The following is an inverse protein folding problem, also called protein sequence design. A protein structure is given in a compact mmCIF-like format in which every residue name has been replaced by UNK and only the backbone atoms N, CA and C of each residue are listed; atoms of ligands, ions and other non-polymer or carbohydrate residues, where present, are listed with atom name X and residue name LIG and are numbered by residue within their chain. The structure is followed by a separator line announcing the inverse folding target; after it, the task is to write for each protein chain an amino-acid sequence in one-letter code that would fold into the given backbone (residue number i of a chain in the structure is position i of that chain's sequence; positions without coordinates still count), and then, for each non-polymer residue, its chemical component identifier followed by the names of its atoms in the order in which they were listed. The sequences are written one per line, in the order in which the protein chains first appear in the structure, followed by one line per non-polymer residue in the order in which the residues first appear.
data_IF_003623395796
#
_entry.id   IF_003623395796
#
_cell.length_a   1.000
_cell.length_b   1.000
_cell.length_c   1.000
_cell.angle_alpha   90.00
_cell.angle_beta   90.00
_cell.angle_gamma   90.00
#
_symmetry.space_group_name_H-M   'P 1'
#
loop_
_entity.id
_entity.type
_entity.pdbx_description
1 polymer ?
#
# COMPACT_ATOMS: atom_id res chain seq x y z
N UNK A 1 25.66 -3.30 -13.51
CA UNK A 1 25.27 -3.02 -11.75
C UNK A 1 23.46 -3.43 -11.38
N UNK A 2 23.05 -3.57 -10.89
CA UNK A 2 21.77 -3.76 -10.45
C UNK A 2 21.43 -2.87 -9.77
N UNK A 3 19.90 -1.99 -10.51
CA UNK A 3 19.21 -0.84 -9.99
C UNK A 3 19.26 -1.05 -8.36
N UNK A 4 18.74 -0.10 -7.65
CA UNK A 4 18.20 0.05 -6.53
C UNK A 4 16.87 -0.40 -5.66
N UNK A 5 16.06 0.14 -6.81
CA UNK A 5 15.18 -1.04 -7.04
C UNK A 5 15.04 -2.73 -6.90
N UNK A 6 15.76 -3.31 -7.79
CA UNK A 6 15.81 -4.27 -8.13
C UNK A 6 16.43 -5.18 -6.73
N UNK A 7 17.62 -4.66 -6.15
CA UNK A 7 18.06 -4.88 -4.95
C UNK A 7 16.94 -4.73 -3.88
N UNK A 8 16.46 -4.28 -4.11
CA UNK A 8 15.55 -3.75 -2.67
C UNK A 8 14.33 -5.20 -2.61
N UNK A 9 13.89 -5.12 -3.87
CA UNK A 9 13.18 -6.11 -4.44
C UNK A 9 13.68 -7.84 -4.14
N UNK A 10 14.67 -7.85 -4.43
CA UNK A 10 15.28 -9.21 -3.81
C UNK A 10 15.85 -9.07 -2.39
N UNK A 11 16.66 -8.05 -1.70
CA UNK A 11 16.64 -8.35 -0.39
C UNK A 11 16.17 -7.71 0.63
N UNK A 12 15.68 -6.30 0.38
CA UNK A 12 14.35 -5.52 1.36
C UNK A 12 12.99 -6.49 1.53
N UNK A 13 12.31 -6.13 0.26
CA UNK A 13 11.09 -5.60 -0.10
C UNK A 13 10.13 -6.73 1.22
N UNK A 14 10.26 -7.91 0.97
CA UNK A 14 9.48 -8.90 1.63
C UNK A 14 9.91 -9.02 3.68
N UNK A 15 10.94 -8.80 3.74
CA UNK A 15 11.21 -8.39 5.13
C UNK A 15 10.83 -7.30 5.75
N UNK A 16 10.36 -6.03 4.84
CA UNK A 16 9.93 -4.64 5.60
C UNK A 16 8.39 -5.18 5.51
N UNK A 17 7.87 -5.82 4.49
CA UNK A 17 6.45 -5.64 4.92
C UNK A 17 6.06 -7.12 5.80
N UNK A 18 6.66 -7.86 5.91
CA UNK A 18 6.51 -8.61 6.99
C UNK A 18 6.56 -8.03 8.32
N UNK A 19 7.53 -7.10 8.56
CA UNK A 19 7.67 -6.49 9.86
C UNK A 19 6.29 -5.45 10.15
N UNK A 20 6.18 -4.78 9.09
CA UNK A 20 5.26 -4.08 8.65
C UNK A 20 3.61 -5.06 9.47
N UNK A 21 3.67 -6.06 8.63
CA UNK A 21 2.39 -7.24 9.62
C UNK A 21 1.27 -7.79 8.35
N UNK A 22 2.05 -7.64 7.19
CA UNK A 22 1.63 -8.81 6.11
C UNK A 22 1.58 -10.19 6.81
N UNK A 23 0.80 -11.04 6.27
CA UNK A 23 0.58 -12.24 6.82
C UNK A 23 0.23 -13.22 5.66
N UNK A 24 0.27 -14.62 5.96
CA UNK A 24 -0.12 -15.36 4.87
C UNK A 24 -1.72 -15.17 4.74
N UNK A 25 -2.43 -15.43 3.84
CA UNK A 25 -4.15 -15.79 3.21
C UNK A 25 -5.00 -14.35 3.60
N UNK A 26 -4.06 -13.27 3.47
CA UNK A 26 -4.76 -12.33 3.95
C UNK A 26 -4.69 -11.21 2.30
N UNK A 27 -5.66 -10.64 1.99
CA UNK A 27 -6.50 -9.79 1.11
C UNK A 27 -5.70 -8.53 1.42
N UNK A 28 -5.01 -8.05 0.49
CA UNK A 28 -4.49 -6.31 0.42
C UNK A 28 -4.65 -5.83 -0.82
N UNK A 29 -4.84 -4.22 -0.13
CA UNK A 29 -4.86 -3.35 -1.03
C UNK A 29 -3.57 -2.91 -1.46
N UNK A 30 -2.90 -2.81 -2.74
CA UNK A 30 -2.24 -1.37 -2.79
C UNK A 30 -2.60 0.02 -2.97
N UNK A 31 -3.05 0.53 -2.85
CA UNK A 31 -3.15 2.07 -3.18
C UNK A 31 -2.29 3.06 -4.18
N UNK A 32 -2.48 3.60 -5.01
CA UNK A 32 -1.06 3.90 -5.52
C UNK A 32 -0.12 2.68 -6.21
N UNK A 33 -0.14 1.87 -6.43
CA UNK A 33 0.95 1.15 -6.73
C UNK A 33 1.92 1.17 -7.47
N UNK A 34 1.86 2.27 -8.53
CA UNK A 34 2.90 2.84 -9.34
C UNK A 34 3.41 1.02 -10.04
N UNK A 35 4.67 0.75 -10.08
CA UNK A 35 5.49 -0.19 -10.99
C UNK A 35 5.18 -1.30 -10.19
N UNK A 36 4.78 -1.48 -8.89
CA UNK A 36 4.70 -2.78 -7.99
C UNK A 36 5.25 -3.71 -7.29
N UNK A 37 6.48 -2.42 -6.91
CA UNK A 37 7.61 -2.57 -5.93
C UNK A 37 7.20 -3.22 -4.40
N UNK A 38 5.78 -2.96 -4.40
CA UNK A 38 5.33 -3.14 -3.18
C UNK A 38 4.32 -4.57 -3.25
N UNK A 39 3.59 -4.53 -4.57
CA UNK A 39 2.72 -5.14 -5.00
C UNK A 39 3.12 -6.67 -4.87
N UNK A 40 4.28 -7.04 -5.46
CA UNK A 40 4.78 -8.05 -5.97
C UNK A 40 5.60 -8.85 -4.91
N UNK A 41 5.89 -8.33 -3.70
CA UNK A 41 6.59 -8.49 -2.64
C UNK A 41 4.72 -9.04 -1.56
N UNK A 42 4.13 -8.32 -1.19
CA UNK A 42 2.90 -8.65 -0.96
C UNK A 42 2.12 -9.72 -1.25
N UNK A 43 2.40 -9.70 -2.69
CA UNK A 43 1.73 -11.20 -3.15
C UNK A 43 2.43 -12.44 -3.14
N UNK A 44 3.65 -12.43 -2.64
CA UNK A 44 4.67 -13.68 -2.53
C UNK A 44 4.46 -14.18 -0.90
N UNK A 45 4.20 -12.88 -0.13
CA UNK A 45 3.58 -13.64 1.33
C UNK A 45 2.45 -13.69 1.61
N UNK A 46 1.25 -12.93 0.71
CA UNK A 46 0.11 -13.91 0.97
C UNK A 46 0.12 -15.22 0.75
N UNK A 47 0.65 -15.76 -0.41
CA UNK A 47 0.44 -16.50 -1.13
C UNK A 47 -0.94 -16.72 -1.89
N UNK A 48 -0.55 -18.32 -2.17
CA UNK A 48 -2.23 -18.69 -3.44
C UNK A 48 -3.04 -18.48 -2.73
N UNK A 49 -3.69 -18.62 -1.23
CA UNK A 49 -4.96 -18.04 -0.45
C UNK A 49 -5.24 -16.81 -0.25
N UNK A 50 -4.02 -15.41 -0.56
CA UNK A 50 -4.70 -14.89 -0.37
C UNK A 50 -4.57 -13.94 -1.42
N UNK A 51 -4.60 -12.30 -1.68
CA UNK A 51 -5.20 -11.83 -2.87
C UNK A 51 -4.39 -10.44 -2.74
N UNK A 52 -3.89 -10.06 -3.50
CA UNK A 52 -3.28 -8.39 -3.44
C UNK A 52 -4.64 -7.49 -4.60
N UNK A 53 -5.04 -6.40 -4.13
CA UNK A 53 -4.98 -5.50 -5.56
C UNK A 53 -4.02 -4.24 -5.30
N UNK A 54 -3.59 -4.35 -6.78
CA UNK A 54 -3.08 -3.36 -7.34
C UNK A 54 -3.93 -2.39 -7.89
N UNK A 55 -4.09 -0.98 -7.29
CA UNK A 55 -4.61 0.07 -8.01
C UNK A 55 -3.77 1.20 -8.28
N UNK A 56 -3.93 1.62 -9.38
CA UNK A 56 -3.47 2.91 -10.00
C UNK A 56 -4.08 3.36 -10.91
N UNK A 57 -3.87 5.38 -11.64
CA UNK A 57 -4.37 5.49 -12.79
C UNK A 57 -3.67 5.35 -13.49
N UNK A 58 -2.36 4.79 -13.59
CA UNK A 58 -1.46 5.00 -14.95
C UNK A 58 -1.38 3.83 -15.40
N UNK A 59 -1.92 3.75 -16.40
CA UNK A 59 -1.40 2.12 -17.40
C UNK A 59 -0.51 1.77 -17.72
N UNK A 60 0.84 2.72 -17.57
CA UNK A 60 2.14 2.13 -17.84
C UNK A 60 2.51 1.56 -16.55
N UNK A 61 2.19 1.99 -15.27
CA UNK A 61 2.64 1.45 -14.53
C UNK A 61 1.97 -0.04 -14.02
N UNK A 62 0.93 0.11 -14.02
CA UNK A 62 -0.40 -1.33 -13.95
C UNK A 62 0.66 -2.84 -14.66
N UNK A 63 0.97 -2.11 -16.37
CA UNK A 63 1.16 -2.98 -17.22
C UNK A 63 2.22 -3.52 -16.67
N UNK A 64 3.63 -2.68 -15.76
CA UNK A 64 4.82 -3.37 -15.60
C UNK A 64 4.41 -4.18 -14.22
N UNK A 65 3.63 -3.87 -13.41
CA UNK A 65 2.77 -4.98 -12.19
C UNK A 65 2.77 -6.49 -13.04
N UNK A 66 1.44 -5.97 -14.06
CA UNK A 66 1.58 -7.34 -14.91
C UNK A 66 2.61 -8.31 -15.28
N UNK A 67 3.66 -7.67 -15.95
CA UNK A 67 5.11 -7.96 -16.69
C UNK A 67 5.78 -8.48 -15.51
N UNK A 68 6.07 -8.06 -14.19
CA UNK A 68 6.51 -8.11 -13.11
C UNK A 68 5.61 -9.68 -12.63
N UNK A 69 4.28 -9.76 -12.40
CA UNK A 69 3.73 -10.93 -11.36
C UNK A 69 3.72 -12.24 -12.49
N UNK A 70 3.70 -11.96 -14.24
CA UNK A 70 4.07 -12.99 -14.88
C UNK A 70 5.57 -13.64 -14.90
N UNK A 71 6.40 -12.60 -14.87
CA UNK A 71 7.72 -13.13 -14.56
C UNK A 71 8.33 -13.69 -13.34
N UNK A 72 7.49 -13.67 -12.08
CA UNK A 72 7.40 -14.57 -11.11
C UNK A 72 6.35 -15.87 -10.81
N UNK A 73 5.56 -16.04 -12.09
CA UNK A 73 4.43 -16.98 -11.76
C UNK A 73 3.45 -16.82 -10.40
N UNK A 74 2.88 -15.38 -10.75
CA UNK A 74 2.18 -14.69 -9.50
C UNK A 74 0.77 -15.12 -10.09
N UNK A 75 -0.72 -15.44 -9.47
CA UNK A 75 -1.85 -15.63 -9.89
C UNK A 75 -2.35 -14.89 -8.94
N UNK A 76 -2.21 -14.48 -8.05
CA UNK A 76 -2.89 -13.66 -7.29
C UNK A 76 -2.69 -12.30 -6.67
N UNK A 77 -2.63 -11.40 -8.19
CA UNK A 77 -2.97 -10.06 -7.93
C UNK A 77 -3.82 -9.65 -8.70
N UNK A 78 -4.74 -8.64 -8.55
CA UNK A 78 -5.89 -8.36 -9.15
C UNK A 78 -5.65 -6.48 -9.96
N UNK A 79 -5.69 -6.23 -10.84
CA UNK A 79 -5.70 -4.75 -11.44
C UNK A 79 -6.54 -4.68 -11.24
N UNK A 80 -7.03 -3.38 -10.42
CA UNK A 80 -8.11 -2.39 -10.56
C UNK A 80 -7.30 -0.65 -11.13
N UNK A 81 -7.48 -0.53 -12.23
CA UNK A 81 -7.56 0.69 -12.69
C UNK A 81 -8.45 2.21 -12.95
N UNK A 82 -8.06 3.05 -12.03
CA UNK A 82 -8.98 3.91 -11.25
C UNK A 82 -8.87 5.28 -12.50
N UNK A 83 -9.80 6.03 -12.49
CA UNK A 83 -9.68 7.03 -13.87
C UNK A 83 -9.52 8.95 -12.27
N UNK A 84 -9.36 8.55 -10.90
CA UNK A 84 -9.55 9.30 -10.21
C UNK A 84 -10.53 9.50 -9.32
N UNK A 85 -11.67 8.55 -9.25
CA UNK A 85 -12.69 8.36 -8.60
C UNK A 85 -12.21 8.44 -6.70
N UNK A 86 -12.74 8.45 -6.01
CA UNK A 86 -12.30 8.25 -4.61
C UNK A 86 -13.02 7.13 -4.16
N UNK A 87 -14.24 6.59 -4.55
CA UNK A 87 -14.54 5.45 -4.34
C UNK A 87 -14.22 4.14 -4.85
N UNK A 88 -13.80 3.34 -4.21
CA UNK A 88 -12.79 1.82 -4.48
C UNK A 88 -13.72 0.51 -4.79
N UNK A 89 -13.91 -0.36 -5.72
CA UNK A 89 -14.30 -0.43 -6.38
C UNK A 89 -14.38 -2.37 -5.63
N UNK A 90 -14.31 -2.06 -4.48
CA UNK A 90 -14.03 -3.43 -3.50
C UNK A 90 -15.00 -3.31 -2.28
N UNK A 91 -15.85 -4.51 -2.28
CA UNK A 91 -16.50 -5.12 -0.84
C UNK A 91 -16.75 -4.08 0.19
N UNK A 92 -17.27 -3.49 1.41
CA UNK A 92 -17.28 -3.25 2.27
C UNK A 92 -16.92 -4.51 2.84
N UNK A 93 -15.65 -4.16 4.00
CA UNK A 93 -15.40 -4.79 5.31
C UNK A 93 -14.27 -6.43 4.57
N UNK A 94 -13.54 -6.21 3.11
CA UNK A 94 -13.17 -6.84 2.67
C UNK A 94 -11.89 -7.01 2.34
N UNK A 95 -10.99 -6.34 3.30
CA UNK A 95 -9.49 -6.18 3.27
C UNK A 95 -8.92 -6.30 4.23
N UNK A 96 -7.84 -7.13 4.12
CA UNK A 96 -7.32 -6.83 5.49
C UNK A 96 -6.01 -6.31 6.46
N UNK A 97 -5.39 -5.57 4.82
CA UNK A 97 -4.50 -4.72 4.49
C UNK A 97 -4.50 -3.79 4.08
N UNK A 98 -3.91 -2.39 3.95
CA UNK A 98 -3.92 -1.51 3.11
C UNK A 98 -2.88 -0.62 3.19
N UNK A 99 -1.93 -0.57 2.24
CA UNK A 99 -0.47 -0.45 2.16
C UNK A 99 -0.96 1.14 1.13
N UNK A 100 -0.15 2.32 1.96
CA UNK A 100 -0.54 4.07 1.28
C UNK A 100 0.56 4.40 0.96
N UNK A 101 1.75 4.08 -0.21
CA UNK A 101 3.18 4.40 0.18
C UNK A 101 3.27 5.62 -0.46
N UNK A 102 3.97 6.43 0.01
CA UNK A 102 4.10 7.67 -1.06
C UNK A 102 2.97 8.16 -1.99
N UNK A 103 1.63 8.26 -1.52
CA UNK A 103 0.50 8.57 -2.41
C UNK A 103 -0.94 9.34 -1.94
N UNK A 104 -0.60 9.42 -0.56
CA UNK A 104 -1.79 10.51 0.01
C UNK A 104 -1.05 12.00 0.23
N UNK A 105 -0.25 12.46 -0.25
CA UNK A 105 -0.21 13.53 0.12
C UNK A 105 -0.65 15.10 -1.02
N UNK A 106 -0.30 15.73 -0.38
CA UNK A 106 -1.09 17.18 -0.84
C UNK A 106 -1.03 17.33 -2.54
N UNK A 107 0.30 16.98 -3.23
CA UNK A 107 0.27 17.13 -4.88
C UNK A 107 -0.44 16.06 -5.16
N UNK A 108 -1.12 14.93 -4.81
CA UNK A 108 -2.54 14.30 -5.63
C UNK A 108 -3.70 14.65 -5.14
N UNK A 109 -3.61 14.75 -3.72
CA UNK A 109 -4.96 15.11 -3.10
C UNK A 109 -5.03 15.82 -2.13
N UNK A 110 -6.35 17.07 -2.34
CA UNK A 110 -6.88 18.23 -1.85
C UNK A 110 -6.90 17.51 -0.23
N UNK A 111 -7.10 18.56 0.87
CA UNK A 111 -7.68 17.53 2.12
C UNK A 111 -8.78 17.00 2.24
N UNK A 112 -9.76 17.64 1.41
CA UNK A 112 -10.75 17.03 1.45
C UNK A 112 -10.87 15.64 0.76
N UNK A 113 -10.32 15.54 -0.45
CA UNK A 113 -10.34 14.07 -1.11
C UNK A 113 -9.76 13.25 -0.43
N UNK A 114 -9.04 13.98 0.21
CA UNK A 114 -8.21 12.97 1.80
C UNK A 114 -8.88 12.85 2.52
N UNK A 115 -9.92 13.42 2.79
CA UNK A 115 -10.68 12.64 4.41
C UNK A 115 -12.00 11.77 3.35
N UNK A 116 -12.33 12.15 1.80
CA UNK A 116 -13.68 11.07 1.11
C UNK A 116 -12.46 9.39 0.49
N UNK A 117 -10.98 9.45 0.64
CA UNK A 117 -10.21 8.17 0.88
C UNK A 117 -10.37 7.29 2.13
N UNK A 118 -9.97 8.32 3.43
CA UNK A 118 -9.73 7.53 4.60
C UNK A 118 -11.19 7.49 4.89
N UNK A 119 -12.74 7.68 4.03
CA UNK A 119 -13.65 7.00 4.83
C UNK A 119 -14.03 5.90 3.55
N UNK A 120 -13.69 5.34 2.30
CA UNK A 120 -13.78 5.04 1.97
C UNK A 120 -12.78 3.87 2.14
N UNK A 121 -11.29 3.84 2.73
CA UNK A 121 -10.64 2.48 3.50
C UNK A 121 -11.02 2.27 4.61
N UNK A 122 -11.94 3.42 5.31
CA UNK A 122 -12.58 2.68 6.27
C UNK A 122 -13.72 2.01 6.58
N UNK A 123 -14.66 1.91 4.73
CA UNK A 123 -15.38 1.20 4.44
C UNK A 123 -15.30 -0.56 3.98
N UNK A 124 -13.88 -0.14 3.81
CA UNK A 124 -13.54 -1.44 2.45
C UNK A 124 -12.82 -2.18 4.20
N UNK A 125 -12.11 -1.87 4.65
CA UNK A 125 -11.50 -2.32 5.54
C UNK A 125 -12.25 -3.61 6.90
N UNK A 126 -11.46 -4.73 7.06
CA UNK A 126 -12.25 -5.65 7.73
C UNK A 126 -11.85 -4.83 9.40
N UNK A 127 -12.76 -5.37 9.85
CA UNK A 127 -12.55 -4.70 11.72
C UNK A 127 -11.09 -5.02 11.70
N UNK A 128 -10.24 -4.44 12.72
CA UNK A 128 -8.94 -4.32 13.11
C UNK A 128 -8.05 -4.40 11.66
N UNK A 129 -8.86 -4.17 10.62
CA UNK A 129 -7.57 -4.26 9.33
C UNK A 129 -6.20 -3.36 9.89
N UNK A 130 -5.36 -3.65 9.29
CA UNK A 130 -4.03 -3.25 9.38
C UNK A 130 -3.78 -1.95 7.91
N UNK A 131 -3.73 -0.34 8.38
CA UNK A 131 -3.33 0.59 7.18
C UNK A 131 -1.99 0.76 7.86
N UNK A 132 -0.95 0.64 6.89
CA UNK A 132 0.06 1.03 6.55
C UNK A 132 0.94 2.19 5.80
N UNK A 133 1.28 3.25 6.81
CA UNK A 133 1.66 4.03 5.35
C UNK A 133 3.14 4.57 5.34
N UNK A 134 3.50 4.87 4.24
CA UNK A 134 4.59 5.76 3.98
C UNK A 134 4.28 7.11 3.76
N UNK A 135 4.34 8.09 4.96
CA UNK A 135 3.76 9.15 5.02
C UNK A 135 5.15 10.46 4.70
N UNK A 136 5.37 10.08 3.30
CA UNK A 136 6.62 10.89 2.90
C UNK A 136 6.16 11.87 1.78
N UNK A 137 6.57 13.76 1.97
CA UNK A 137 6.14 14.43 1.47
C UNK A 137 4.66 14.95 3.06
N UNK A 138 4.33 14.56 3.44
CA UNK A 138 3.27 15.15 4.71
C UNK A 138 3.95 15.09 6.34
N UNK A 139 3.79 16.01 6.82
CA UNK A 139 3.98 16.32 8.21
C UNK A 139 2.84 14.83 8.84
N UNK A 140 3.53 14.27 9.59
CA UNK A 140 3.65 12.66 10.15
C UNK A 140 2.47 12.84 11.51
N UNK A 141 2.70 14.10 12.09
CA UNK A 141 1.16 14.04 13.06
C UNK A 141 0.06 14.48 13.01
N UNK A 142 0.33 16.12 11.84
CA UNK A 142 -1.11 16.19 10.56
C UNK A 142 -1.87 15.07 10.27
N UNK A 143 -1.13 13.88 10.06
CA UNK A 143 -1.58 13.06 8.81
C UNK A 143 -2.31 12.19 10.20
N UNK A 144 -1.75 11.76 11.41
CA UNK A 144 -2.43 10.78 12.46
C UNK A 144 -3.47 11.07 12.77
N UNK A 145 -3.46 12.53 13.20
CA UNK A 145 -4.91 13.70 13.81
C UNK A 145 -6.04 12.85 12.37
N UNK A 146 -5.27 13.63 10.50
CA UNK A 146 -6.51 12.97 9.57
C UNK A 146 -6.54 11.22 9.99
N UNK A 147 -5.76 10.57 10.38
CA UNK A 147 -5.91 9.63 10.55
C UNK A 147 -7.11 8.66 11.96
N UNK A 148 -6.75 9.55 12.37
CA UNK A 148 -7.60 9.47 14.13
C UNK A 148 -9.17 9.70 14.01
N UNK A 149 -9.23 10.86 13.26
CA UNK A 149 -10.57 10.93 12.66
C UNK A 149 -11.50 10.60 12.20
N UNK A 150 -10.74 9.73 11.10
CA UNK A 150 -11.56 8.51 10.47
C UNK A 150 -11.50 7.41 10.82
N UNK A 151 -11.31 7.12 12.15
CA UNK A 151 -11.54 5.87 12.81
C UNK A 151 -10.43 5.03 12.90
N UNK A 152 -9.37 5.03 12.56
CA UNK A 152 -8.20 4.47 12.60
C UNK A 152 -7.15 4.95 13.87
N UNK A 153 -6.96 3.79 14.72
CA UNK A 153 -5.74 3.87 15.66
C UNK A 153 -4.70 3.92 15.71
N UNK A 154 -3.73 4.70 16.07
CA UNK A 154 -2.24 4.61 15.52
C UNK A 154 -1.56 3.63 16.32
N UNK A 155 -0.95 2.21 15.63
CA UNK A 155 -0.26 1.21 16.41
C UNK A 155 1.26 1.40 16.75
N UNK A 156 2.01 1.94 15.78
CA UNK A 156 3.45 1.53 15.85
C UNK A 156 3.58 2.25 15.01
N UNK A 157 5.25 2.85 14.86
CA UNK A 157 6.43 3.33 13.98
C UNK A 157 7.45 2.74 13.78
N UNK A 158 7.75 2.44 12.36
CA UNK A 158 8.83 1.81 11.99
C UNK A 158 10.03 2.44 11.35
N UNK A 159 11.05 1.94 11.51
CA UNK A 159 11.91 2.34 10.84
C UNK A 159 12.22 1.54 9.92
N UNK A 160 12.63 1.86 8.69
CA UNK A 160 12.67 0.55 7.81
C UNK A 160 13.98 1.40 6.33
N UNK A 161 14.48 0.60 6.13
CA UNK A 161 14.56 0.92 4.38
C UNK A 161 13.63 0.53 3.28
N UNK A 162 13.71 1.48 2.84
CA UNK A 162 12.20 2.12 1.87
C UNK A 162 12.42 2.49 0.51
N UNK A 163 11.87 1.83 -0.76
CA UNK A 163 12.10 2.23 -1.64
C UNK A 163 11.44 3.88 -1.93
N UNK A 164 12.08 4.90 -2.26
CA UNK A 164 11.76 5.85 -2.71
C UNK A 164 11.73 6.27 -4.34
N UNK A 165 10.71 6.34 -5.68
CA UNK A 165 10.92 6.34 -6.75
C UNK A 165 11.97 5.19 -7.26
N UNK A 166 13.32 5.83 -7.01
CA UNK A 166 14.57 4.58 -8.02
C UNK A 166 15.32 4.36 -6.71
N UNK A 167 15.69 4.87 -5.78
CA UNK A 167 16.62 5.13 -4.51
C UNK A 167 16.02 4.46 -3.34
N UNK A 168 17.18 4.10 -2.68
CA UNK A 168 17.02 3.49 -1.52
C UNK A 168 16.89 4.40 -0.33
N UNK A 169 16.11 4.83 0.70
CA UNK A 169 16.12 5.60 2.04
C UNK A 169 15.72 4.79 3.05
N UNK A 170 16.52 5.19 4.08
CA UNK A 170 15.58 4.96 5.47
C UNK A 170 15.03 6.22 5.93
N UNK A 171 14.08 5.38 6.25
CA UNK A 171 12.67 6.47 6.58
C UNK A 171 11.50 5.57 7.58
N UNK A 172 10.91 6.11 7.95
CA UNK A 172 9.41 5.47 8.55
C UNK A 172 8.27 5.21 8.02
N UNK A 173 7.96 4.26 8.67
CA UNK A 173 6.45 3.89 8.18
C UNK A 173 5.46 4.04 9.58
N UNK A 174 4.13 4.80 9.21
CA UNK A 174 3.09 4.35 10.47
C UNK A 174 1.90 3.08 10.22
N UNK A 175 1.59 2.52 10.97
CA UNK A 175 1.14 1.58 11.07
C UNK A 175 -0.36 1.99 12.00
N UNK A 176 -1.35 1.97 11.42
CA UNK A 176 -2.69 2.00 11.83
C UNK A 176 -4.07 1.06 11.87
N UNK A 177 -4.53 0.71 13.08
CA UNK A 177 -5.75 -0.49 12.97
C UNK A 177 -6.86 0.37 12.64
N UNK A 178 -8.09 -0.22 11.92
CA UNK A 178 -9.70 0.19 11.56
C UNK A 178 -9.89 0.24 13.34
N UNK A 179 -10.71 0.95 13.95
CA UNK A 179 -10.90 0.70 14.85
C UNK A 179 -12.63 0.06 14.90
#
# INVERSE_FOLDING_TARGET
MKSDSERWLKENAENVLKEVGIRKSQIVLDFGCGSGYYTIPAAKIVCNKGKVYALDKDRSSLHEVIQRAKSQKLNNIQIIKTSGELKIPLEDESVDVILLYDVLHSYYFSVTDRKGLLTEFYRISKPNALISVYPKHMDSEDFRDEMEEANFHFERKLFETLLHYHSLEQDYLLNFRRK
#
